data_IF_579034887837
#
_entry.id   IF_579034887837
#
_cell.length_a   1.000
_cell.length_b   1.000
_cell.length_c   1.000
_cell.angle_alpha   90.00
_cell.angle_beta   90.00
_cell.angle_gamma   90.00
#
_symmetry.space_group_name_H-M   'P 1'
#
loop_
_entity.id
_entity.type
_entity.pdbx_description
1 polymer ?
#
# COMPACT_ATOMS: atom_id res chain seq x y z
N UNK A 1 11.01 15.94 4.92
CA UNK A 1 9.71 16.57 4.60
C UNK A 1 8.62 15.75 4.86
N UNK A 2 7.49 16.37 5.38
CA UNK A 2 6.17 15.78 5.72
C UNK A 2 5.38 15.71 4.51
N UNK A 3 4.17 15.53 4.47
CA UNK A 3 2.85 16.11 3.67
C UNK A 3 1.96 17.26 4.51
N UNK A 4 1.81 18.09 3.46
CA UNK A 4 0.78 19.33 4.30
C UNK A 4 -0.39 18.75 4.47
N UNK A 5 -1.56 19.62 4.58
CA UNK A 5 -2.73 19.14 4.98
C UNK A 5 -3.91 18.59 3.95
N UNK A 6 -3.39 19.63 2.52
CA UNK A 6 -4.17 18.83 0.96
C UNK A 6 -3.39 17.86 0.49
N UNK A 7 -2.35 17.68 0.63
CA UNK A 7 -1.47 16.41 0.54
C UNK A 7 -1.87 14.83 1.36
N UNK A 8 -2.44 15.44 2.72
CA UNK A 8 -2.98 14.72 3.53
C UNK A 8 -4.22 13.92 3.49
N UNK A 9 -5.37 15.37 2.77
CA UNK A 9 -6.55 14.74 2.16
C UNK A 9 -6.35 14.34 0.80
N UNK A 10 -5.57 14.71 0.44
CA UNK A 10 -5.15 13.75 -1.21
C UNK A 10 -5.03 11.97 -0.73
N UNK A 11 -4.24 11.79 0.40
CA UNK A 11 -3.61 10.54 0.55
C UNK A 11 -4.99 9.82 1.28
N UNK A 12 -5.76 10.36 1.67
CA UNK A 12 -7.15 9.67 2.32
C UNK A 12 -8.46 9.43 0.99
N UNK A 13 -7.89 10.67 0.34
CA UNK A 13 -9.12 10.34 -1.13
C UNK A 13 -8.77 9.16 -2.04
N UNK A 14 -7.28 9.00 -1.81
CA UNK A 14 -6.47 8.20 -2.66
C UNK A 14 -6.61 6.60 -2.28
N UNK A 15 -6.67 6.52 -1.16
CA UNK A 15 -6.81 5.35 0.22
C UNK A 15 -8.31 5.33 -0.32
N UNK A 16 -9.68 6.02 0.20
CA UNK A 16 -11.17 5.47 -0.02
C UNK A 16 -11.16 5.06 -1.44
N UNK A 17 -10.78 5.77 -3.01
CA UNK A 17 -10.89 5.45 -4.06
C UNK A 17 -10.13 3.87 -4.15
N UNK A 18 -8.60 4.00 -3.69
CA UNK A 18 -8.59 1.98 -3.73
C UNK A 18 -8.95 1.16 -3.09
N UNK A 19 -9.34 1.38 -1.84
CA UNK A 19 -10.73 0.58 -1.43
C UNK A 19 -12.00 -0.06 -1.76
N UNK A 20 -12.05 1.42 -2.79
CA UNK A 20 -13.15 0.49 -3.66
C UNK A 20 -13.30 0.01 -5.16
N UNK A 21 -12.07 0.50 -5.18
CA UNK A 21 -11.34 -0.70 -6.69
C UNK A 21 -10.76 -1.92 -6.14
N UNK A 22 -10.07 -2.00 -5.26
CA UNK A 22 -9.87 -3.64 -5.01
C UNK A 22 -11.23 -3.96 -4.39
N UNK A 23 -11.48 -3.68 -3.92
CA UNK A 23 -12.86 -4.46 -3.10
C UNK A 23 -13.62 -5.04 -3.93
N UNK A 24 -14.21 -4.04 -5.38
CA UNK A 24 -15.19 -4.13 -6.45
C UNK A 24 -14.32 -5.89 -7.35
N UNK A 25 -12.86 -5.42 -7.36
CA UNK A 25 -12.29 -6.60 -8.10
C UNK A 25 -12.30 -8.03 -7.34
N UNK A 26 -12.25 -7.73 -5.84
CA UNK A 26 -11.94 -8.55 -5.29
C UNK A 26 -13.19 -9.73 -4.45
N UNK A 27 -14.33 -9.01 -4.92
CA UNK A 27 -15.92 -9.18 -5.02
C UNK A 27 -16.15 -9.01 -3.74
N UNK A 28 -15.23 -8.69 -2.78
CA UNK A 28 -15.68 -8.19 -1.13
C UNK A 28 -16.41 -7.01 -0.51
N UNK A 29 -16.63 -7.02 0.71
CA UNK A 29 -17.36 -5.41 0.70
C UNK A 29 -16.41 -4.94 1.29
N UNK A 30 -16.76 -3.60 1.14
CA UNK A 30 -15.84 -2.25 1.42
C UNK A 30 -16.00 -2.38 3.50
N UNK A 31 -16.75 -2.76 3.90
CA UNK A 31 -16.95 -2.96 5.53
C UNK A 31 -16.22 -4.20 5.87
N UNK A 32 -16.16 -5.23 4.66
CA UNK A 32 -15.23 -6.32 5.41
C UNK A 32 -13.21 -5.92 4.99
N UNK A 33 -13.27 -4.95 3.97
CA UNK A 33 -11.98 -4.49 3.80
C UNK A 33 -11.96 -3.31 5.17
N UNK A 34 -12.49 -2.43 5.67
CA UNK A 34 -12.33 -1.66 6.37
C UNK A 34 -12.39 -1.51 7.79
N UNK A 35 -12.78 -2.80 7.98
CA UNK A 35 -13.41 -3.10 9.55
C UNK A 35 -11.99 -3.56 10.65
N UNK A 36 -11.01 -3.03 10.39
CA UNK A 36 -10.26 -2.73 11.03
C UNK A 36 -9.05 -3.47 11.29
N UNK A 37 -9.24 -4.08 9.61
CA UNK A 37 -7.72 -4.46 9.13
C UNK A 37 -5.97 -3.64 8.68
N UNK A 38 -6.33 -2.37 8.42
CA UNK A 38 -5.39 -1.59 8.08
C UNK A 38 -5.53 -0.15 8.46
N UNK A 39 -4.39 0.42 9.35
CA UNK A 39 -3.92 1.96 9.60
C UNK A 39 -3.19 2.34 8.21
N UNK A 40 -3.19 3.83 7.97
CA UNK A 40 -2.62 4.62 7.20
C UNK A 40 -2.00 5.42 8.09
N UNK A 41 -0.46 5.32 8.02
CA UNK A 41 0.34 6.04 9.07
C UNK A 41 1.07 6.96 8.06
N UNK A 42 1.38 8.26 8.06
CA UNK A 42 2.24 9.20 7.30
C UNK A 42 3.47 9.30 8.14
N UNK A 43 4.64 9.53 7.77
CA UNK A 43 5.92 9.93 8.15
C UNK A 43 6.06 10.16 8.98
N UNK A 44 5.12 11.69 9.55
CA UNK A 44 5.02 12.55 10.48
C UNK A 44 4.52 10.93 11.92
N UNK A 45 4.18 10.51 11.40
CA UNK A 45 3.37 9.36 13.04
C UNK A 45 4.24 8.13 12.82
N UNK A 46 5.11 8.04 12.16
CA UNK A 46 5.78 6.76 11.94
C UNK A 46 6.93 6.33 13.91
N UNK A 47 6.97 5.12 13.73
CA UNK A 47 8.38 4.97 14.99
C UNK A 47 9.49 4.65 14.27
N UNK A 48 10.48 4.91 14.45
CA UNK A 48 11.63 4.60 13.99
C UNK A 48 12.31 3.02 13.16
N UNK A 49 11.61 1.84 13.72
CA UNK A 49 11.37 1.11 12.81
C UNK A 49 10.41 0.81 11.27
N UNK A 50 9.44 1.86 11.66
CA UNK A 50 8.35 1.63 11.01
C UNK A 50 8.77 2.81 9.74
N UNK A 51 10.08 3.70 9.95
CA UNK A 51 11.14 4.58 9.03
C UNK A 51 11.86 3.44 8.19
N UNK A 52 11.43 3.71 6.58
CA UNK A 52 12.17 2.84 5.30
C UNK A 52 12.74 3.49 4.10
N UNK A 53 13.82 3.43 4.32
CA UNK A 53 14.83 4.52 2.86
C UNK A 53 14.97 4.16 1.99
N UNK A 54 14.44 2.70 1.22
CA UNK A 54 14.46 2.30 0.35
C UNK A 54 12.86 2.33 -0.51
N UNK A 55 11.73 2.44 0.45
CA UNK A 55 10.40 2.10 -0.34
C UNK A 55 9.56 3.13 -0.25
N UNK A 56 8.33 3.76 -1.19
CA UNK A 56 7.35 4.97 -0.54
C UNK A 56 6.26 4.30 0.45
N UNK A 57 6.26 3.64 -0.02
CA UNK A 57 5.57 2.58 1.76
C UNK A 57 5.90 1.43 1.87
N UNK A 58 5.68 1.04 3.05
CA UNK A 58 5.30 -0.58 3.37
C UNK A 58 4.20 -1.03 4.58
N UNK A 59 4.56 -2.21 4.50
CA UNK A 59 3.55 -2.99 5.54
C UNK A 59 3.89 -3.83 7.27
N UNK A 60 3.31 -3.15 8.05
CA UNK A 60 4.18 -3.58 9.30
C UNK A 60 2.93 -4.46 9.94
N UNK A 61 3.30 -5.56 10.03
CA UNK A 61 2.35 -6.53 10.86
C UNK A 61 2.37 -6.34 12.33
N UNK A 62 1.37 -6.00 13.25
CA UNK A 62 0.86 -6.08 14.54
C UNK A 62 0.01 -7.19 14.82
N UNK A 63 0.62 -7.78 16.24
CA UNK A 63 -0.12 -9.10 16.60
C UNK A 63 -0.57 -8.42 17.88
N UNK A 64 -2.26 -8.20 18.38
CA UNK A 64 -3.06 -7.76 19.55
C UNK A 64 -2.75 -8.82 20.16
N UNK A 65 -2.34 -9.38 21.52
CA UNK A 65 -2.81 -10.28 22.35
C UNK A 65 -4.19 -9.71 22.84
N UNK A 66 -5.39 -10.78 22.63
CA UNK A 66 -6.11 -9.99 23.54
C UNK A 66 -6.39 -10.58 25.33
N UNK A 67 -6.61 -9.53 25.78
CA UNK A 67 -6.78 -10.15 27.34
C UNK A 67 -7.25 -11.23 28.10
N UNK A 68 -6.55 -11.91 29.28
CA UNK A 68 -6.88 -13.04 29.27
C UNK A 68 -8.52 -13.78 29.78
N UNK A 69 -9.91 -14.27 28.65
CA UNK A 69 -11.20 -14.38 29.62
C UNK A 69 -11.82 -14.60 28.44
N UNK A 70 -11.34 -15.13 26.79
CA UNK A 70 -12.32 -15.79 25.93
C UNK A 70 -11.27 -17.04 25.44
N UNK A 71 -12.25 -18.01 25.21
CA UNK A 71 -11.79 -19.33 24.74
C UNK A 71 -11.69 -19.53 23.17
N UNK A 72 -11.20 -18.53 22.27
CA UNK A 72 -10.99 -18.50 21.08
C UNK A 72 -9.73 -18.47 20.88
N UNK A 73 -8.77 -19.34 19.99
CA UNK A 73 -7.44 -19.21 19.70
C UNK A 73 -6.92 -18.03 18.82
N UNK A 74 -7.38 -17.18 18.51
CA UNK A 74 -7.20 -16.26 17.44
C UNK A 74 -6.84 -14.52 17.99
N UNK A 75 -5.55 -14.79 18.21
CA UNK A 75 -4.71 -13.29 17.84
C UNK A 75 -5.37 -12.23 16.50
N UNK A 76 -5.49 -11.17 17.03
CA UNK A 76 -6.14 -10.36 16.10
C UNK A 76 -4.63 -9.82 15.55
N UNK A 77 -4.72 -9.98 14.35
CA UNK A 77 -3.64 -9.40 13.40
C UNK A 77 -4.10 -8.07 13.18
N UNK A 78 -3.45 -7.03 12.94
CA UNK A 78 -3.81 -6.14 12.03
C UNK A 78 -2.42 -5.46 11.03
N UNK A 79 -2.84 -4.50 10.02
CA UNK A 79 -1.08 -4.48 9.20
C UNK A 79 -1.80 -2.18 9.38
N UNK A 80 -0.16 -2.13 9.62
CA UNK A 80 -0.30 -0.45 9.63
C UNK A 80 0.49 -0.34 7.63
N UNK A 81 0.09 0.47 7.10
CA UNK A 81 0.64 0.94 6.03
C UNK A 81 1.16 2.53 6.02
N UNK A 82 2.60 2.30 6.71
CA UNK A 82 3.56 3.54 6.43
C UNK A 82 3.98 4.18 5.37
N UNK A 83 3.67 4.96 5.13
CA UNK A 83 4.13 6.03 4.19
C UNK A 83 4.91 6.62 4.32
N UNK A 84 6.37 7.03 3.15
CA UNK A 84 7.58 7.36 3.43
C UNK A 84 7.28 9.20 2.62
N UNK A 85 6.80 9.98 3.31
CA UNK A 85 6.29 11.73 3.08
C UNK A 85 7.25 11.80 2.27
N UNK A 86 8.39 12.23 2.12
CA UNK A 86 9.53 12.60 2.15
C UNK A 86 10.20 11.69 0.58
N UNK A 87 9.91 10.13 0.51
CA UNK A 87 9.95 9.87 -0.67
C UNK A 87 9.08 9.72 -1.75
N UNK A 88 7.87 9.66 -1.43
CA UNK A 88 6.69 10.20 -2.51
C UNK A 88 6.65 11.52 -3.04
N UNK A 89 7.29 12.74 -2.24
CA UNK A 89 7.21 13.73 -2.44
C UNK A 89 8.38 14.08 -3.55
N UNK A 90 9.49 13.93 -3.08
CA UNK A 90 10.79 13.57 -3.63
C UNK A 90 10.57 13.18 -5.43
N UNK A 91 9.81 12.17 -5.45
CA UNK A 91 9.67 11.39 -6.55
C UNK A 91 9.07 12.33 -7.74
N UNK A 92 7.61 12.72 -7.07
CA UNK A 92 6.74 13.86 -7.30
C UNK A 92 8.11 14.99 -7.70
N UNK A 93 8.54 15.65 -7.26
CA UNK A 93 9.19 16.65 -7.56
C UNK A 93 10.59 16.22 -8.31
N UNK A 94 10.85 14.88 -8.62
CA UNK A 94 12.20 14.56 -9.62
C UNK A 94 11.59 14.39 -10.75
N UNK A 95 9.84 14.05 -10.96
CA UNK A 95 9.26 13.91 -12.10
C UNK A 95 9.12 15.07 -12.59
N UNK A 96 9.26 16.57 -12.50
CA UNK A 96 9.17 17.53 -12.65
C UNK A 96 7.71 17.60 -13.17
N UNK A 97 6.39 17.10 -12.50
CA UNK A 97 5.12 17.86 -13.19
C UNK A 97 4.56 16.36 -13.92
N UNK A 98 5.68 15.23 -14.86
CA UNK A 98 5.50 14.43 -15.85
C UNK A 98 4.37 13.29 -14.57
N UNK A 99 4.96 13.06 -13.30
CA UNK A 99 3.61 11.93 -12.36
C UNK A 99 3.36 13.20 -11.73
N UNK A 100 2.07 13.22 -11.22
CA UNK A 100 1.78 13.85 -10.11
C UNK A 100 1.31 12.87 -8.90
N UNK A 101 1.05 13.93 -7.61
CA UNK A 101 0.81 13.08 -6.45
C UNK A 101 -0.55 11.86 -6.58
N UNK A 102 -1.27 12.43 -7.03
CA UNK A 102 -2.46 11.90 -6.83
C UNK A 102 -2.60 10.45 -7.64
N UNK A 103 -2.39 10.48 -8.59
CA UNK A 103 -2.15 9.05 -9.52
C UNK A 103 -0.95 7.91 -8.85
N UNK A 104 0.09 8.58 -8.76
CA UNK A 104 1.17 7.93 -7.85
C UNK A 104 0.61 7.50 -6.39
N UNK A 105 0.01 8.08 -5.26
CA UNK A 105 -1.26 7.99 -4.16
C UNK A 105 -1.86 6.86 -4.42
N UNK A 106 -2.66 7.32 -5.69
CA UNK A 106 -3.61 5.92 -6.02
C UNK A 106 -2.74 4.37 -6.39
N UNK A 107 -1.49 4.38 -7.21
CA UNK A 107 -0.79 3.26 -7.52
C UNK A 107 -0.87 2.74 -6.76
N UNK A 108 0.43 3.69 -5.31
CA UNK A 108 0.44 3.06 -4.06
C UNK A 108 -0.35 2.55 -3.15
N UNK A 109 -1.50 2.97 -2.97
CA UNK A 109 -2.60 2.66 -1.69
C UNK A 109 -3.20 1.52 -2.76
N UNK A 110 -3.14 1.70 -3.76
CA UNK A 110 -3.89 0.14 -4.17
C UNK A 110 -2.79 -0.90 -4.25
N UNK A 111 -1.69 -0.76 -4.58
CA UNK A 111 -0.53 -2.01 -4.03
C UNK A 111 -0.79 -2.31 -2.48
N UNK A 112 -1.05 -1.38 -1.63
CA UNK A 112 -0.74 -1.89 -0.69
C UNK A 112 -1.94 -2.63 0.48
N UNK A 113 -3.29 -2.17 -0.12
CA UNK A 113 -4.46 -2.53 0.08
C UNK A 113 -4.81 -3.96 -0.89
N UNK A 114 -3.79 -4.26 -1.88
CA UNK A 114 -3.60 -5.49 -2.85
C UNK A 114 -3.02 -6.67 -1.41
N UNK A 115 -1.66 -6.04 -0.81
CA UNK A 115 -1.24 -7.39 0.22
C UNK A 115 -1.87 -7.04 1.30
N UNK A 116 -2.79 -6.09 1.96
CA UNK A 116 -3.51 -6.29 3.01
C UNK A 116 -4.32 -7.60 2.84
N UNK A 117 -4.37 -7.53 1.27
CA UNK A 117 -6.17 -8.69 1.29
C UNK A 117 -5.53 -9.99 1.08
N UNK A 118 -4.29 -9.96 0.25
CA UNK A 118 -3.97 -11.37 -0.04
C UNK A 118 -3.30 -12.17 1.19
N UNK A 119 -2.52 -11.38 2.22
CA UNK A 119 -2.29 -11.84 3.53
C UNK A 119 -3.66 -12.20 4.39
N UNK A 120 -4.19 -11.51 4.38
CA UNK A 120 -5.82 -11.78 5.28
C UNK A 120 -6.16 -13.18 4.70
N UNK A 121 -5.87 -13.21 3.45
CA UNK A 121 -6.44 -14.58 2.15
C UNK A 121 -5.61 -15.96 2.82
N UNK A 122 -5.28 -15.49 3.60
CA UNK A 122 -3.45 -16.36 3.61
C UNK A 122 -3.22 -16.96 2.01
N UNK A 123 -3.35 -16.32 0.87
CA UNK A 123 -2.98 -16.42 -0.50
C UNK A 123 -1.79 -16.13 -0.38
N UNK A 124 -0.90 -15.11 0.33
CA UNK A 124 1.06 -15.02 0.94
C UNK A 124 1.18 -15.19 1.75
N UNK A 125 2.32 -15.09 2.44
CA UNK A 125 2.58 -15.10 3.78
C UNK A 125 3.45 -13.69 3.96
N UNK A 126 3.74 -13.34 5.14
CA UNK A 126 4.26 -11.66 5.40
C UNK A 126 5.41 -12.28 5.75
N UNK A 127 6.26 -13.25 6.53
CA UNK A 127 7.47 -13.72 6.97
C UNK A 127 8.01 -15.02 6.05
N UNK A 128 7.74 -14.44 4.82
CA UNK A 128 8.54 -15.49 3.96
C UNK A 128 9.71 -15.12 3.30
N UNK A 129 10.81 -16.09 2.39
CA UNK A 129 11.98 -15.86 2.12
C UNK A 129 12.06 -14.66 1.03
N UNK A 130 12.90 -14.37 0.74
CA UNK A 130 13.12 -12.47 0.04
C UNK A 130 12.67 -13.39 -1.71
N UNK A 131 13.03 -14.49 -2.18
CA UNK A 131 12.25 -15.33 -3.27
C UNK A 131 10.92 -15.30 -3.36
N UNK A 132 10.58 -15.79 -2.24
CA UNK A 132 9.42 -16.07 -2.34
C UNK A 132 8.18 -14.01 -2.30
N UNK A 133 9.35 -13.46 -1.16
CA UNK A 133 8.95 -11.79 -1.55
C UNK A 133 8.69 -11.34 -2.80
N UNK A 134 9.74 -11.66 -3.77
CA UNK A 134 9.79 -11.18 -4.93
C UNK A 134 8.73 -11.81 -6.13
N UNK A 135 7.99 -13.18 -5.44
CA UNK A 135 7.08 -13.76 -6.45
C UNK A 135 5.97 -12.89 -6.09
N UNK A 136 5.75 -12.61 -4.73
CA UNK A 136 4.17 -11.85 -4.28
C UNK A 136 4.24 -10.51 -5.17
N UNK A 137 5.52 -9.68 -5.14
CA UNK A 137 5.57 -7.94 -5.25
C UNK A 137 5.31 -7.78 -6.77
N UNK A 138 5.57 -9.43 -7.68
CA UNK A 138 5.34 -9.60 -9.13
C UNK A 138 3.62 -9.56 -9.40
N UNK A 139 3.32 -10.34 -8.25
CA UNK A 139 1.75 -10.81 -8.24
C UNK A 139 0.78 -9.49 -8.08
N UNK A 140 1.62 -8.79 -7.10
CA UNK A 140 0.26 -7.91 -6.30
C UNK A 140 0.38 -6.44 -7.69
N UNK A 141 2.09 -6.30 -8.23
CA UNK A 141 1.85 -5.16 -8.98
C UNK A 141 1.33 -5.46 -10.36
N UNK A 142 0.94 -7.29 -11.09
CA UNK A 142 -0.09 -7.57 -11.96
C UNK A 142 -1.22 -7.50 -11.55
N UNK A 143 -1.59 -7.51 -10.56
CA UNK A 143 -3.12 -7.56 -9.73
C UNK A 143 -3.56 -5.53 -9.69
N UNK A 144 -2.39 -4.59 -9.24
CA UNK A 144 -2.76 -3.37 -9.08
C UNK A 144 -2.95 -2.26 -10.66
N UNK A 145 -2.36 -3.68 -11.56
CA UNK A 145 -2.26 -2.70 -13.00
C UNK A 145 -3.48 -3.34 -13.79
N UNK A 146 -3.94 -4.56 -12.98
CA UNK A 146 -5.39 -4.42 -13.68
C UNK A 146 -6.65 -3.85 -13.22
N UNK A 147 -6.44 -3.40 -11.74
CA UNK A 147 -7.15 -2.78 -11.06
C UNK A 147 -7.50 -1.73 -11.53
N UNK A 148 -6.18 -0.51 -11.68
CA UNK A 148 -6.06 0.29 -12.30
C UNK A 148 -6.53 0.95 -13.61
N UNK A 149 -6.06 -0.38 -14.67
CA UNK A 149 -6.66 -0.28 -16.23
C UNK A 149 -8.01 -0.14 -16.25
N UNK A 150 -8.78 -0.51 -15.16
CA UNK A 150 -10.22 -0.16 -15.07
C UNK A 150 -10.61 1.92 -15.10
N UNK A 151 -9.58 1.59 -14.50
CA UNK A 151 -9.85 3.91 -14.65
C UNK A 151 -8.76 3.94 -15.82
N UNK A 152 -9.17 5.50 -16.90
CA UNK A 152 -8.74 5.72 -17.70
C UNK A 152 -8.41 7.17 -17.23
N UNK A 153 -7.04 6.96 -16.66
CA UNK A 153 -6.54 8.47 -16.95
C UNK A 153 -5.17 8.89 -17.56
N UNK A 154 -4.68 9.01 -18.17
CA UNK A 154 -3.60 9.32 -18.80
C UNK A 154 -2.33 9.81 -17.92
N UNK A 155 -2.09 10.11 -16.96
CA UNK A 155 -1.77 10.16 -15.62
C UNK A 155 -1.19 8.92 -15.30
N UNK A 156 -2.39 8.28 -14.97
CA UNK A 156 -1.85 6.79 -14.54
C UNK A 156 -1.14 5.88 -15.58
N UNK A 157 -1.57 5.88 -16.35
CA UNK A 157 -1.00 5.14 -17.18
C UNK A 157 0.62 5.19 -17.06
N UNK A 158 0.90 6.76 -17.25
CA UNK A 158 2.66 7.28 -17.21
C UNK A 158 3.13 6.83 -15.42
N UNK A 159 2.31 6.62 -14.47
CA UNK A 159 2.55 5.84 -13.25
C UNK A 159 2.94 4.56 -13.25
N UNK A 160 1.70 3.49 -14.18
CA UNK A 160 2.18 2.38 -14.22
C UNK A 160 3.36 1.54 -15.03
N UNK A 161 3.40 2.86 -16.16
CA UNK A 161 4.49 2.59 -17.06
C UNK A 161 5.96 2.53 -16.76
N UNK A 162 6.09 3.82 -15.87
CA UNK A 162 7.47 3.89 -14.65
C UNK A 162 7.60 2.46 -13.86
N UNK A 163 6.46 2.26 -13.19
CA UNK A 163 6.46 0.82 -12.51
C UNK A 163 6.44 -0.80 -13.27
N UNK A 164 6.08 -0.22 -14.44
CA UNK A 164 6.02 -1.50 -15.55
C UNK A 164 7.72 -1.82 -16.33
N UNK A 165 8.18 -1.26 -16.70
CA UNK A 165 8.76 -1.57 -17.72
C UNK A 165 10.69 -0.47 -17.36
N UNK A 166 10.76 -0.02 -16.43
CA UNK A 166 12.28 0.44 -16.11
C UNK A 166 12.83 0.72 -14.88
N UNK A 167 12.25 0.99 -13.68
CA UNK A 167 12.81 1.05 -12.54
C UNK A 167 12.44 -0.48 -11.93
N UNK A 168 13.75 -0.84 -11.87
CA UNK A 168 14.13 -1.21 -10.78
C UNK A 168 14.41 -0.35 -9.40
N UNK A 169 13.19 0.10 -8.92
CA UNK A 169 13.16 0.69 -7.73
C UNK A 169 14.01 -0.64 -7.02
N UNK A 170 15.16 -0.91 -7.13
CA UNK A 170 15.93 -0.42 -5.86
C UNK A 170 15.55 -0.13 -4.57
N UNK A 171 16.01 -2.08 -4.31
CA UNK A 171 15.65 -2.22 -3.01
C UNK A 171 14.50 -2.69 -2.21
N UNK A 172 13.40 -3.60 -3.15
CA UNK A 172 12.23 -3.48 -2.62
C UNK A 172 12.70 -4.63 -1.24
N UNK A 173 12.98 -3.75 -0.13
CA UNK A 173 13.02 -4.36 1.26
C UNK A 173 12.10 -4.17 1.76
N UNK A 174 10.85 -4.87 1.41
CA UNK A 174 9.76 -5.19 2.90
C UNK A 174 10.46 -6.37 3.22
#
# INVERSE_FOLDING_TARGET
MYFNPAQIFLTKSAFADAEKLAAQYFRISRKELSAHRYDVKTLAYLEDHEVNEGAFAHLCKYYYPKSKGTDSHDSFCFYSICLQDNRILNAVERANSFIKLTPLMLYIATHEIVHVIRFERGESSFDVPREEKEEEEKKVHGITGNILQSIVYHDLTLVLDCFSNRYKIGDLFI
#
